data_IF_014778390078
#
_entry.id   IF_014778390078
#
_cell.length_a   1.000
_cell.length_b   1.000
_cell.length_c   1.000
_cell.angle_alpha   90.00
_cell.angle_beta   90.00
_cell.angle_gamma   90.00
#
_symmetry.space_group_name_H-M   'P 1'
#
loop_
_entity.id
_entity.type
_entity.pdbx_description
1 polymer ?
#
# COMPACT_ATOMS: atom_id res chain seq x y z
N UNK A 1 26.17 14.67 11.34
CA UNK A 1 27.00 13.32 11.42
C UNK A 1 25.80 12.33 10.84
N UNK A 2 26.25 11.55 9.80
CA UNK A 2 25.57 10.68 9.44
C UNK A 2 25.61 9.37 9.98
N UNK A 3 24.31 8.63 10.61
CA UNK A 3 24.58 7.62 11.51
C UNK A 3 24.68 6.63 10.60
N UNK A 4 26.01 5.40 10.77
CA UNK A 4 25.68 3.78 10.21
C UNK A 4 24.74 3.24 11.02
N UNK A 5 23.99 2.55 10.02
CA UNK A 5 22.90 1.91 10.73
C UNK A 5 23.44 0.69 11.09
N UNK A 6 23.03 -0.17 12.64
CA UNK A 6 23.50 -1.55 12.81
C UNK A 6 23.05 -2.20 11.84
N UNK A 7 23.72 -3.60 12.34
CA UNK A 7 23.59 -4.85 11.48
C UNK A 7 22.23 -4.96 11.20
N UNK A 8 21.57 -5.13 12.35
CA UNK A 8 19.86 -5.89 12.58
C UNK A 8 19.36 -4.20 11.64
N UNK A 9 19.35 -2.96 11.39
CA UNK A 9 18.38 -2.37 11.14
C UNK A 9 18.88 -2.48 9.49
N UNK A 10 20.27 -2.97 8.71
CA UNK A 10 20.59 -2.79 8.07
C UNK A 10 19.63 -4.48 7.20
N UNK A 11 19.81 -5.21 7.98
CA UNK A 11 18.88 -6.63 7.65
C UNK A 11 17.36 -6.56 7.59
N UNK A 12 16.76 -5.23 8.33
CA UNK A 12 15.30 -5.19 8.66
C UNK A 12 14.96 -4.41 7.01
N UNK A 13 15.69 -3.46 6.78
CA UNK A 13 15.66 -2.24 5.81
C UNK A 13 15.72 -3.65 4.20
N UNK A 14 16.96 -4.21 3.95
CA UNK A 14 16.72 -5.34 3.04
C UNK A 14 15.52 -6.06 2.91
N UNK A 15 15.32 -6.63 4.59
CA UNK A 15 13.76 -7.72 4.35
C UNK A 15 12.66 -6.55 3.73
N UNK A 16 12.60 -5.66 4.45
CA UNK A 16 11.45 -4.49 3.98
C UNK A 16 11.77 -3.92 2.22
N UNK A 17 12.70 -4.01 2.02
CA UNK A 17 12.40 -3.56 0.57
C UNK A 17 12.24 -4.70 -0.56
N UNK A 18 12.45 -5.94 0.11
CA UNK A 18 12.54 -7.33 -0.22
C UNK A 18 10.78 -7.51 -0.01
N UNK A 19 9.99 -7.18 0.60
CA UNK A 19 8.72 -7.63 0.86
C UNK A 19 7.88 -6.55 0.14
N UNK A 20 8.64 -5.44 -0.04
CA UNK A 20 7.88 -4.34 -1.20
C UNK A 20 7.53 -4.67 -2.60
N UNK A 21 9.41 -5.21 -3.01
CA UNK A 21 9.25 -5.73 -4.13
C UNK A 21 8.30 -6.82 -4.99
N UNK A 22 8.33 -7.69 -3.75
CA UNK A 22 7.24 -9.07 -3.91
C UNK A 22 5.80 -8.89 -3.96
N UNK A 23 5.81 -7.72 -3.19
CA UNK A 23 4.41 -6.91 -3.41
C UNK A 23 3.70 -6.69 -5.00
N UNK A 24 4.54 -5.62 -5.01
CA UNK A 24 4.78 -4.82 -6.54
C UNK A 24 4.72 -5.67 -7.55
N UNK A 25 5.45 -6.89 -7.90
CA UNK A 25 5.55 -7.80 -8.91
C UNK A 25 4.29 -8.82 -8.26
N UNK A 26 3.96 -9.27 -7.11
CA UNK A 26 2.45 -10.04 -7.37
C UNK A 26 0.92 -8.87 -7.77
N UNK A 27 0.73 -7.63 -7.33
CA UNK A 27 0.18 -6.46 -7.99
C UNK A 27 -0.08 -6.69 -9.51
N UNK A 28 1.34 -6.75 -9.91
CA UNK A 28 1.72 -6.75 -11.42
C UNK A 28 1.07 -7.68 -11.94
N UNK A 29 1.29 -9.02 -11.32
CA UNK A 29 0.94 -10.19 -11.68
C UNK A 29 -0.63 -10.47 -12.01
N UNK A 30 -1.65 -9.71 -10.27
CA UNK A 30 -2.68 -9.57 -10.51
C UNK A 30 -3.60 -8.53 -11.00
N UNK A 31 -3.07 -7.65 -11.71
CA UNK A 31 -3.86 -6.78 -12.13
C UNK A 31 -3.28 -6.19 -13.65
N UNK A 32 -2.16 -6.46 -13.67
CA UNK A 32 -2.25 -6.14 -15.01
C UNK A 32 -1.75 -4.44 -14.97
N UNK A 33 -2.22 -4.08 -16.67
CA UNK A 33 -2.58 -2.94 -17.06
C UNK A 33 -3.92 -2.13 -16.76
N UNK A 34 -4.52 -2.68 -15.52
CA UNK A 34 -5.75 -2.27 -14.83
C UNK A 34 -5.60 -0.16 -14.57
N UNK A 35 -6.79 -0.11 -15.33
CA UNK A 35 -7.34 1.39 -14.68
C UNK A 35 -7.34 1.90 -13.04
N UNK A 36 -6.01 1.29 -12.57
CA UNK A 36 -6.25 2.10 -11.08
C UNK A 36 -4.67 1.99 -10.28
N UNK A 37 -4.72 2.48 -9.25
CA UNK A 37 -3.58 2.62 -8.16
C UNK A 37 -3.50 2.01 -7.16
N UNK A 38 -2.49 1.38 -7.02
CA UNK A 38 -2.70 0.43 -5.20
C UNK A 38 -1.25 1.16 -4.26
N UNK A 39 -1.77 1.25 -3.34
CA UNK A 39 -1.14 2.27 -2.11
C UNK A 39 -1.28 1.28 -0.89
N UNK A 40 0.44 1.00 -0.45
CA UNK A 40 0.06 0.88 1.04
C UNK A 40 0.13 1.33 1.84
N UNK A 41 -0.72 1.10 2.94
CA UNK A 41 -0.99 1.74 4.28
C UNK A 41 -0.31 0.99 5.35
N UNK A 42 -0.42 1.78 6.33
CA UNK A 42 -0.34 1.11 8.62
C UNK A 42 1.46 0.60 8.01
N UNK A 43 1.56 -0.06 9.33
CA UNK A 43 2.70 0.04 9.84
C UNK A 43 3.77 -0.55 9.13
N UNK A 44 3.98 -1.54 7.88
CA UNK A 44 4.82 -1.72 6.66
C UNK A 44 5.25 -0.40 6.21
N UNK A 45 3.47 0.02 5.64
CA UNK A 45 4.26 1.57 4.81
C UNK A 45 5.24 2.34 5.57
N UNK A 46 4.91 2.73 7.00
CA UNK A 46 5.66 3.51 7.92
C UNK A 46 7.07 2.60 8.10
N UNK A 47 7.17 1.73 7.58
CA UNK A 47 8.62 0.98 8.07
C UNK A 47 8.72 0.70 9.64
N UNK A 48 7.97 1.15 10.48
CA UNK A 48 7.98 0.33 11.94
C UNK A 48 7.52 -1.06 12.31
N UNK A 49 7.14 -2.56 11.11
CA UNK A 49 6.68 -3.02 11.20
C UNK A 49 7.51 -4.19 11.37
N UNK A 50 7.34 -5.44 12.05
CA UNK A 50 7.61 -6.13 12.30
C UNK A 50 7.20 -7.59 11.48
N UNK A 51 7.63 -8.77 11.40
CA UNK A 51 7.34 -10.13 10.68
C UNK A 51 5.84 -10.87 10.93
N UNK A 52 5.54 -9.77 11.97
CA UNK A 52 3.77 -10.52 12.01
C UNK A 52 3.15 -9.06 11.26
N UNK A 53 3.12 -8.19 10.97
CA UNK A 53 2.62 -6.91 10.58
C UNK A 53 2.12 -7.31 9.04
N UNK A 54 0.36 -6.91 9.67
CA UNK A 54 -0.20 -6.84 7.93
C UNK A 54 -0.02 -6.20 7.51
N UNK A 55 -0.23 -6.37 5.83
CA UNK A 55 -0.14 -6.26 5.09
C UNK A 55 -1.49 -5.29 4.25
N UNK A 56 -1.89 -3.71 4.28
CA UNK A 56 -3.12 -3.32 4.16
C UNK A 56 -2.38 -2.56 3.15
N UNK A 57 -3.61 -2.65 2.12
CA UNK A 57 -3.66 -1.60 0.40
C UNK A 57 -4.84 -1.60 0.33
N UNK A 58 -4.65 -0.18 0.05
CA UNK A 58 -5.73 0.48 -0.40
C UNK A 58 -5.98 0.61 -2.26
N UNK A 59 -6.82 0.44 -2.92
CA UNK A 59 -7.07 0.34 -4.27
C UNK A 59 -7.80 1.75 -4.88
N UNK A 60 -7.36 2.57 -5.10
CA UNK A 60 -8.07 3.87 -5.55
C UNK A 60 -8.43 3.45 -7.52
N UNK A 61 -9.57 3.67 -8.09
CA UNK A 61 -9.84 3.73 -9.16
C UNK A 61 -11.00 4.86 -9.67
N UNK A 62 -11.02 4.93 -10.83
CA UNK A 62 -11.98 6.03 -11.19
C UNK A 62 -13.40 6.53 -10.40
N UNK A 63 -13.86 5.11 -9.92
CA UNK A 63 -14.92 5.39 -9.31
C UNK A 63 -15.24 4.49 -8.28
N UNK A 64 -16.06 4.56 -7.34
CA UNK A 64 -16.08 3.49 -6.19
C UNK A 64 -16.41 1.94 -6.68
N UNK A 65 -17.33 1.81 -7.30
CA UNK A 65 -17.68 0.30 -7.59
C UNK A 65 -16.39 -0.31 -8.68
N UNK A 66 -15.32 0.04 -9.46
CA UNK A 66 -14.48 0.24 -10.07
C UNK A 66 -13.24 -0.40 -8.80
N UNK A 67 -13.20 0.39 -8.21
CA UNK A 67 -12.29 0.34 -7.04
C UNK A 67 -12.73 -1.09 -6.09
N UNK A 68 -13.66 -1.06 -6.06
CA UNK A 68 -14.04 -2.42 -5.39
C UNK A 68 -14.30 -3.87 -6.22
N UNK A 69 -14.27 -3.61 -7.19
CA UNK A 69 -14.08 -5.12 -8.23
C UNK A 69 -12.52 -5.16 -8.11
N UNK A 70 -11.23 -4.37 -8.25
CA UNK A 70 -10.19 -4.48 -8.13
C UNK A 70 -9.69 -5.28 -6.67
N UNK A 71 -10.64 -4.73 -5.95
CA UNK A 71 -10.03 -4.96 -4.66
C UNK A 71 -10.57 -6.24 -4.15
N UNK A 72 -11.36 -7.07 -4.79
CA UNK A 72 -12.26 -8.08 -4.48
C UNK A 72 -11.12 -9.03 -5.45
N UNK A 73 -10.86 -8.45 -6.44
CA UNK A 73 -9.78 -9.21 -7.22
C UNK A 73 -8.43 -9.69 -6.65
N UNK A 74 -7.70 -8.74 -5.94
CA UNK A 74 -6.44 -9.31 -4.91
C UNK A 74 -6.93 -9.71 -3.79
N UNK A 75 -8.33 -9.80 -3.28
CA UNK A 75 -8.25 -10.43 -2.17
C UNK A 75 -8.74 -12.43 -2.98
N UNK A 76 -9.00 -11.90 -3.74
CA UNK A 76 -9.29 -13.74 -4.09
C UNK A 76 -8.07 -14.09 -4.29
N UNK A 77 -7.05 -13.59 -5.13
CA UNK A 77 -5.36 -14.02 -5.47
C UNK A 77 -4.43 -14.00 -3.98
N UNK A 78 -5.35 -13.76 -2.82
CA UNK A 78 -4.22 -13.46 -1.26
C UNK A 78 -3.46 -12.58 -1.78
N UNK A 79 -3.70 -11.35 -2.29
CA UNK A 79 -2.70 -10.41 -1.93
C UNK A 79 -3.45 -9.31 -0.84
N UNK A 80 -2.55 -8.91 -0.21
CA UNK A 80 -2.90 -8.04 0.82
C UNK A 80 -3.64 -9.06 1.89
N UNK A 81 -3.54 -8.22 3.45
CA UNK A 81 -4.72 -9.27 4.58
C UNK A 81 -5.80 -7.99 4.52
N UNK A 82 -5.54 -6.68 4.57
CA UNK A 82 -6.52 -5.82 4.27
C UNK A 82 -6.44 -5.00 2.95
N UNK A 83 -8.04 -4.87 2.36
CA UNK A 83 -8.06 -4.53 1.28
C UNK A 83 -9.02 -3.34 1.09
N UNK A 84 -8.69 -2.42 1.04
CA UNK A 84 -9.60 -1.06 1.09
C UNK A 84 -10.11 -0.58 0.04
N UNK A 85 -11.17 0.05 -0.79
CA UNK A 85 -11.37 0.64 -2.00
C UNK A 85 -11.48 2.06 -1.96
N UNK A 86 -11.62 3.23 -2.51
CA UNK A 86 -11.73 4.22 -2.78
C UNK A 86 -11.76 4.43 -4.39
N UNK A 87 -12.92 6.11 -4.63
CA UNK A 87 -13.07 6.15 -5.74
C UNK A 87 -11.33 7.76 -5.59
N UNK A 88 -10.95 7.20 -6.82
CA UNK A 88 -10.17 8.72 -7.20
C UNK A 88 -10.55 10.27 -6.59
N UNK A 89 -11.83 10.54 -6.69
CA UNK A 89 -12.13 11.54 -5.94
C UNK A 89 -11.95 11.43 -3.99
N UNK A 90 -12.36 10.43 -3.81
CA UNK A 90 -12.58 9.87 -2.30
C UNK A 90 -11.35 9.92 -1.39
N UNK A 91 -10.22 9.57 -2.64
CA UNK A 91 -8.96 9.59 -2.23
C UNK A 91 -7.99 10.91 -2.26
N UNK A 92 -8.48 12.04 -3.12
CA UNK A 92 -7.94 12.82 -3.36
C UNK A 92 -8.65 13.65 -1.95
N UNK A 93 -9.82 13.79 -1.67
CA UNK A 93 -10.32 14.61 -0.60
C UNK A 93 -10.02 13.98 1.29
N UNK A 94 -9.48 13.03 0.81
CA UNK A 94 -8.69 12.18 2.29
C UNK A 94 -7.22 13.25 2.82
N UNK A 95 -7.14 14.23 1.82
CA UNK A 95 -5.99 15.63 2.17
C UNK A 95 -6.92 16.27 3.26
N UNK A 96 -7.98 16.70 3.32
CA UNK A 96 -8.79 17.40 4.05
C UNK A 96 -9.35 16.78 5.16
N UNK A 97 -9.42 15.87 4.88
CA UNK A 97 -10.33 14.76 6.01
C UNK A 97 -10.52 14.79 7.26
N UNK A 98 -11.73 15.18 8.48
CA UNK A 98 -11.87 15.50 9.33
C UNK A 98 -11.42 14.53 10.61
N UNK A 99 -10.83 13.41 9.98
CA UNK A 99 -9.99 11.92 10.52
C UNK A 99 -8.79 12.74 10.11
N UNK A 100 -7.70 12.41 11.62
CA UNK A 100 -6.99 12.57 11.92
C UNK A 100 -5.72 11.11 11.49
N UNK A 101 -6.95 10.28 11.35
CA UNK A 101 -6.32 9.11 11.24
C UNK A 101 -6.20 8.84 9.46
N UNK A 102 -7.13 9.58 8.41
CA UNK A 102 -7.43 8.96 7.36
C UNK A 102 -6.49 10.24 6.55
N UNK A 103 -6.44 11.33 7.20
CA UNK A 103 -5.16 12.60 7.14
C UNK A 103 -3.63 11.49 7.22
N UNK A 104 -3.59 10.81 7.48
CA UNK A 104 -2.36 10.26 8.38
C UNK A 104 -1.59 9.67 7.29
N UNK A 105 -3.10 8.44 6.69
CA UNK A 105 -2.77 7.50 5.83
C UNK A 105 -2.91 8.11 4.17
N UNK A 106 -3.49 9.23 4.48
CA UNK A 106 -2.75 9.78 3.01
C UNK A 106 -1.41 10.62 2.60
N UNK A 107 -1.21 10.74 3.52
CA UNK A 107 0.43 11.15 4.04
C UNK A 107 1.67 10.20 3.67
N UNK A 108 1.11 9.11 4.24
CA UNK A 108 2.43 8.28 4.59
C UNK A 108 2.02 7.07 3.21
N UNK A 109 1.38 6.70 3.07
CA UNK A 109 0.60 5.87 1.53
C UNK A 109 1.80 5.67 0.76
N UNK A 110 2.12 4.73 0.44
CA UNK A 110 3.29 4.22 -0.65
C UNK A 110 2.74 3.35 -1.70
N UNK A 111 2.67 4.24 -2.62
CA UNK A 111 2.10 3.75 -4.40
C UNK A 111 3.01 2.72 -4.82
N UNK A 112 2.40 1.50 -4.61
CA UNK A 112 2.96 0.43 -5.07
C UNK A 112 2.31 -0.24 -6.80
N UNK A 113 1.25 0.17 -7.22
CA UNK A 113 1.05 -0.27 -8.63
C UNK A 113 0.01 0.94 -8.90
N UNK A 114 0.20 1.29 -10.31
CA UNK A 114 1.70 1.00 -11.19
C UNK A 114 3.25 1.51 -10.79
N UNK A 115 4.02 1.02 -10.48
CA UNK A 115 5.45 1.45 -10.35
C UNK A 115 5.04 3.28 -10.54
N UNK A 116 5.79 4.29 -9.91
CA UNK A 116 5.78 5.02 -9.99
C UNK A 116 7.29 5.73 -10.67
#
# INVERSE_FOLDING_TARGET
MVRTPSPFERLRQREHGRRLAELRQRLQQALGPADCSVWLFGSLARGDWDGYSDTDLLVVAPDGAAAERWADQLSQALVGDDVLALSRERWQAMDDSPSPHWRAIRRQALQLHPEP
#
